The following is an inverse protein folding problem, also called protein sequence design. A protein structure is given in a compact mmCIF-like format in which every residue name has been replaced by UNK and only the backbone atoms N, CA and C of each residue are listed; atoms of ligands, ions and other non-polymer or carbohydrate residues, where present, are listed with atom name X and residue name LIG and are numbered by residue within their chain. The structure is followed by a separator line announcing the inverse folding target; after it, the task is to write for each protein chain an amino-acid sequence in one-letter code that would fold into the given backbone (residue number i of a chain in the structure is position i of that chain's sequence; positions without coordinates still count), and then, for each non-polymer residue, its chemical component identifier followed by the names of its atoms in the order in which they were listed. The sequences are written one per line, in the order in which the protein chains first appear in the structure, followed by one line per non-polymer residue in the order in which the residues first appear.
data_IF_675436557276
#
_entry.id   IF_675436557276
#
_cell.length_a   1.000
_cell.length_b   1.000
_cell.length_c   1.000
_cell.angle_alpha   90.00
_cell.angle_beta   90.00
_cell.angle_gamma   90.00
#
_symmetry.space_group_name_H-M   'P 1'
#
loop_
_entity.id
_entity.type
_entity.pdbx_description
1 polymer ?
#
# COMPACT_ATOMS: atom_id res chain seq x y z
N UNK A 1 0.02 14.06 0.80
CA UNK A 1 -1.18 13.79 1.53
C UNK A 1 -0.58 13.29 2.89
N UNK A 2 -1.45 13.41 4.00
CA UNK A 2 -1.55 13.26 5.39
C UNK A 2 -1.21 11.77 5.71
N UNK A 3 -0.63 10.83 6.67
CA UNK A 3 -0.45 9.89 7.08
C UNK A 3 -1.72 9.40 7.38
N UNK A 4 -2.38 7.84 6.73
CA UNK A 4 -3.56 7.63 7.08
C UNK A 4 -3.19 6.18 7.43
N UNK A 5 -4.00 5.69 8.85
CA UNK A 5 -3.77 4.34 9.65
C UNK A 5 -5.02 3.36 9.50
N UNK A 6 -5.19 2.27 9.13
CA UNK A 6 -6.11 1.45 9.27
C UNK A 6 -6.24 0.79 10.43
N UNK A 7 -7.38 0.60 11.59
CA UNK A 7 -7.38 -0.03 12.99
C UNK A 7 -9.16 -0.78 12.44
N UNK A 8 -8.61 -2.60 12.54
CA UNK A 8 -9.16 -3.11 12.45
C UNK A 8 -9.61 -4.02 13.94
N UNK A 9 -10.61 -3.97 14.73
CA UNK A 9 -11.09 -4.30 16.11
C UNK A 9 -12.23 -4.21 16.02
N UNK A 10 -12.89 -5.44 16.85
CA UNK A 10 -14.33 -5.87 16.92
C UNK A 10 -14.99 -5.35 18.09
N UNK A 11 -13.92 -4.85 18.76
CA UNK A 11 -14.42 -4.01 20.26
C UNK A 11 -13.69 -2.48 19.49
N UNK A 12 -15.60 -1.71 19.51
CA UNK A 12 -15.43 0.00 18.86
C UNK A 12 -14.42 0.95 20.10
N UNK A 13 -14.72 0.29 21.55
CA UNK A 13 -14.03 1.16 22.38
C UNK A 13 -12.57 1.49 22.05
N UNK A 14 -11.73 -0.27 22.09
CA UNK A 14 -10.44 0.29 21.49
C UNK A 14 -10.20 0.56 20.83
N UNK A 15 -10.50 1.00 19.51
CA UNK A 15 -10.32 1.53 18.11
C UNK A 15 -10.78 2.97 18.74
N UNK A 16 -11.81 3.37 19.08
CA UNK A 16 -11.72 4.62 19.48
C UNK A 16 -11.05 5.26 20.25
N UNK A 17 -10.42 4.90 21.43
CA UNK A 17 -9.11 5.07 22.07
C UNK A 17 -7.95 5.44 21.03
N UNK A 18 -7.56 4.22 20.46
CA UNK A 18 -6.57 4.75 19.06
C UNK A 18 -6.67 5.59 18.74
N UNK A 19 -7.52 5.69 17.99
CA UNK A 19 -8.14 6.97 17.05
C UNK A 19 -8.20 8.44 17.42
N UNK A 20 -8.46 8.64 18.70
CA UNK A 20 -8.32 10.26 19.59
C UNK A 20 -6.93 9.68 19.49
N UNK A 21 -5.68 9.03 19.94
CA UNK A 21 -4.52 9.06 20.38
C UNK A 21 -4.00 9.74 18.98
N UNK A 22 -3.77 9.28 17.84
CA UNK A 22 -3.61 9.20 16.75
C UNK A 22 -4.18 11.19 16.04
N UNK A 23 -5.31 10.60 16.45
CA UNK A 23 -5.76 12.44 15.57
C UNK A 23 -4.79 13.46 16.51
N UNK A 24 -4.64 13.78 17.78
CA UNK A 24 -3.79 14.04 18.58
C UNK A 24 -2.48 14.53 18.26
N UNK A 25 -2.00 13.61 17.19
CA UNK A 25 -0.52 13.29 16.74
C UNK A 25 -0.71 13.76 15.27
N UNK A 26 -1.63 14.18 14.75
CA UNK A 26 -2.05 14.68 13.46
C UNK A 26 -2.11 13.45 12.41
N UNK A 27 -2.72 12.24 12.73
CA UNK A 27 -2.48 11.15 11.83
C UNK A 27 -3.86 10.65 11.66
N UNK A 28 -4.31 10.61 10.21
CA UNK A 28 -5.70 9.96 10.13
C UNK A 28 -6.08 8.58 10.37
N UNK A 29 -6.99 8.57 11.05
CA UNK A 29 -7.10 6.65 11.36
C UNK A 29 -8.75 5.94 10.76
N UNK A 30 -9.14 5.11 10.70
CA UNK A 30 -10.50 4.50 10.29
C UNK A 30 -10.05 3.82 10.85
N UNK A 31 -11.34 2.92 11.23
CA UNK A 31 -11.76 2.18 11.86
C UNK A 31 -12.67 1.95 11.40
N UNK A 32 -12.41 -0.05 11.53
CA UNK A 32 -13.38 -0.60 10.54
C UNK A 32 -13.76 -2.07 11.91
N UNK A 33 -14.94 -1.95 12.40
CA UNK A 33 -15.23 -3.50 13.39
C UNK A 33 -15.93 -4.54 12.61
N UNK A 34 -15.69 -4.85 11.65
CA UNK A 34 -16.04 -6.33 10.96
C UNK A 34 -14.59 -6.29 10.27
N UNK A 35 -14.18 -7.46 10.84
CA UNK A 35 -13.13 -8.15 9.78
C UNK A 35 -13.17 -8.45 8.46
N UNK A 36 -14.63 -9.16 8.19
CA UNK A 36 -14.83 -9.50 6.46
C UNK A 36 -14.60 -8.23 5.61
N UNK A 37 -15.22 -7.04 5.87
CA UNK A 37 -15.20 -5.47 5.49
C UNK A 37 -13.90 -5.34 5.52
N UNK A 38 -12.96 -5.42 6.23
CA UNK A 38 -11.14 -5.40 6.19
C UNK A 38 -10.84 -5.94 5.23
N UNK A 39 -11.30 -6.74 5.27
CA UNK A 39 -10.38 -8.26 4.16
C UNK A 39 -10.80 -7.46 2.64
N UNK A 40 -12.01 -7.24 2.71
CA UNK A 40 -12.26 -6.56 1.12
C UNK A 40 -11.70 -4.98 0.60
N UNK A 41 -11.55 -4.51 2.02
CA UNK A 41 -10.97 -2.99 2.26
C UNK A 41 -9.37 -2.98 1.79
N UNK A 42 -8.78 -3.62 2.30
CA UNK A 42 -7.25 -3.82 2.41
C UNK A 42 -6.77 -3.91 0.67
N UNK A 43 -7.34 -4.43 0.00
CA UNK A 43 -6.81 -4.69 -1.11
C UNK A 43 -6.88 -3.10 -2.49
N UNK A 44 -8.18 -2.40 -1.94
CA UNK A 44 -8.50 -1.64 -2.64
C UNK A 44 -8.17 -0.29 -2.58
N UNK A 45 -7.42 0.04 -0.97
CA UNK A 45 -7.22 1.37 -0.88
C UNK A 45 -5.48 1.36 0.49
N UNK A 46 -4.90 2.54 0.02
CA UNK A 46 -3.52 2.31 0.63
C UNK A 46 -3.43 3.00 1.99
N UNK A 47 -2.87 2.51 3.18
CA UNK A 47 -2.43 3.25 4.86
C UNK A 47 -1.40 3.11 4.36
N UNK A 48 -0.88 3.51 5.15
CA UNK A 48 0.80 4.04 6.19
C UNK A 48 1.17 3.22 7.34
N UNK A 49 -0.12 2.50 7.79
CA UNK A 49 0.15 1.58 9.06
C UNK A 49 -1.16 1.13 8.79
N UNK A 50 -0.91 -0.28 9.26
CA UNK A 50 -2.48 -1.13 9.27
C UNK A 50 -2.50 -1.74 10.66
N UNK A 51 -3.62 -1.46 11.87
CA UNK A 51 -3.33 -2.15 13.04
C UNK A 51 -4.29 -3.58 12.89
N UNK A 52 -4.09 -4.42 13.62
CA UNK A 52 -5.18 -5.74 13.34
C UNK A 52 -5.59 -6.22 14.74
N UNK A 53 -6.28 -6.62 15.33
CA UNK A 53 -6.56 -7.12 16.64
C UNK A 53 -6.39 -8.49 16.01
N UNK A 54 -5.81 -9.23 16.93
CA UNK A 54 -5.23 -10.64 16.79
C UNK A 54 -6.75 -11.70 16.93
N UNK A 55 -7.70 -11.14 18.11
CA UNK A 55 -8.43 -12.30 17.85
C UNK A 55 -9.90 -11.39 17.56
N UNK A 56 -10.28 -11.88 16.52
CA UNK A 56 -11.90 -11.54 15.86
C UNK A 56 -12.38 -12.75 15.17
N UNK A 57 -13.72 -13.14 15.09
CA UNK A 57 -14.50 -13.78 14.34
C UNK A 57 -13.96 -13.94 12.90
N UNK A 58 -13.32 -14.56 12.19
CA UNK A 58 -13.05 -15.15 11.22
C UNK A 58 -13.69 -14.16 9.80
N UNK A 59 -12.76 -13.83 9.30
CA UNK A 59 -11.19 -13.26 9.04
C UNK A 59 -10.23 -12.67 10.03
N UNK A 60 -9.51 -13.33 10.99
CA UNK A 60 -8.62 -13.35 12.36
C UNK A 60 -7.96 -12.46 12.01
N UNK A 61 -6.78 -11.51 12.92
CA UNK A 61 -5.73 -10.69 12.46
C UNK A 61 -4.70 -11.28 12.01
N UNK A 62 -4.31 -12.56 12.31
CA UNK A 62 -2.97 -13.61 11.35
C UNK A 62 -3.40 -13.56 9.69
N UNK A 63 -4.79 -14.12 9.56
CA UNK A 63 -5.49 -14.50 8.29
C UNK A 63 -5.59 -12.59 7.66
N UNK A 64 -5.81 -11.60 8.41
CA UNK A 64 -6.08 -10.22 7.64
C UNK A 64 -3.96 -10.16 7.32
N UNK A 65 -3.82 -10.41 8.12
CA UNK A 65 -1.96 -10.10 7.63
C UNK A 65 -1.33 -11.21 7.07
N UNK A 66 -1.67 -12.52 6.66
CA UNK A 66 -1.37 -13.07 5.92
C UNK A 66 -2.22 -12.33 4.17
N UNK A 67 -3.43 -12.08 4.45
CA UNK A 67 -3.83 -11.25 3.07
C UNK A 67 -3.30 -10.33 2.59
N UNK A 68 -2.81 -9.61 4.04
CA UNK A 68 -2.15 -8.13 3.20
C UNK A 68 -0.84 -8.57 2.79
N UNK A 69 0.18 -9.51 3.68
CA UNK A 69 1.36 -9.81 2.65
C UNK A 69 1.11 -10.84 1.22
N UNK A 70 -0.13 -11.32 1.19
CA UNK A 70 -0.33 -11.77 -0.12
C UNK A 70 0.06 -10.98 -1.14
N UNK A 71 -0.17 -9.38 -1.50
CA UNK A 71 0.16 -8.53 -2.97
C UNK A 71 -1.07 -7.32 -2.53
N UNK A 72 -0.96 -6.63 -3.52
CA UNK A 72 -1.74 -5.33 -3.21
C UNK A 72 -0.44 -4.21 -2.89
N UNK A 73 -1.78 -3.28 -2.48
CA UNK A 73 -1.47 -2.11 -2.03
C UNK A 73 -0.37 -1.68 -0.98
N UNK A 74 -1.28 -2.48 -0.01
CA UNK A 74 -0.65 -2.57 1.44
C UNK A 74 0.70 -3.86 1.82
N UNK A 75 1.56 -4.61 0.80
CA UNK A 75 1.62 -5.19 0.91
C UNK A 75 3.19 -5.16 1.59
N UNK A 76 3.44 -3.80 1.88
CA UNK A 76 4.70 -3.82 2.70
C UNK A 76 4.28 -2.51 3.89
N UNK A 77 2.94 -2.46 3.50
CA UNK A 77 2.67 -1.51 4.88
C UNK A 77 2.87 -2.20 6.19
N UNK A 78 3.53 -1.11 6.91
CA UNK A 78 3.25 -1.73 8.82
C UNK A 78 2.38 -2.51 9.34
N UNK A 79 2.57 -3.56 9.69
CA UNK A 79 1.53 -4.37 10.69
C UNK A 79 1.79 -4.19 12.06
N UNK A 80 0.78 -3.73 12.82
CA UNK A 80 0.68 -4.05 13.97
C UNK A 80 -0.11 -4.69 14.16
N UNK A 81 0.20 -5.74 15.20
CA UNK A 81 -0.59 -6.88 15.87
C UNK A 81 -1.53 -6.34 17.00
N UNK A 82 -2.51 -5.99 17.77
CA UNK A 82 -2.81 -5.50 18.95
C UNK A 82 -3.69 -7.33 19.30
N UNK A 83 -3.24 -7.31 21.02
CA UNK A 83 -3.70 -8.61 21.49
C UNK A 83 -3.70 -8.22 22.84
N UNK A 84 -4.45 -8.77 23.27
CA UNK A 84 -4.71 -9.16 25.21
C UNK A 84 -3.51 -10.57 25.92
N UNK A 85 -3.38 -11.24 24.76
CA UNK A 85 -2.52 -12.71 24.79
C UNK A 85 -1.46 -11.91 24.77
N UNK A 86 -0.51 -11.79 26.39
CA UNK A 86 1.12 -11.90 26.26
C UNK A 86 1.92 -13.38 26.13
N UNK A 87 1.27 -14.66 25.38
CA UNK A 87 1.84 -15.62 25.19
C UNK A 87 2.85 -15.48 24.10
N UNK A 88 3.64 -15.75 24.12
CA UNK A 88 4.77 -16.05 23.21
C UNK A 88 4.82 -16.70 21.85
N UNK A 89 3.61 -18.17 21.97
CA UNK A 89 2.99 -18.60 20.85
C UNK A 89 2.08 -17.52 19.77
N UNK A 90 1.41 -16.56 20.36
CA UNK A 90 0.53 -15.61 19.89
C UNK A 90 1.32 -14.44 19.04
N UNK A 91 2.80 -14.11 19.63
CA UNK A 91 3.87 -13.62 19.10
C UNK A 91 4.16 -14.04 17.88
N UNK A 92 4.96 -15.24 17.83
CA UNK A 92 5.78 -16.22 16.81
C UNK A 92 4.24 -16.30 15.59
N UNK A 93 3.50 -16.43 16.08
CA UNK A 93 2.14 -16.57 14.98
C UNK A 93 2.13 -15.18 14.38
N UNK A 94 1.99 -14.25 15.04
CA UNK A 94 1.68 -12.63 14.61
C UNK A 94 3.15 -12.50 13.24
N UNK A 95 4.35 -12.34 14.03
CA UNK A 95 5.36 -12.52 13.51
C UNK A 95 5.41 -13.03 12.15
N UNK A 96 5.14 -14.21 12.08
CA UNK A 96 4.97 -15.64 10.80
C UNK A 96 4.29 -14.82 9.75
N UNK A 97 2.71 -14.26 10.15
CA UNK A 97 2.08 -13.96 9.55
C UNK A 97 2.47 -12.47 8.68
N UNK A 98 3.60 -11.96 9.23
CA UNK A 98 3.99 -10.75 8.36
C UNK A 98 3.55 -9.36 9.67
N UNK A 99 2.94 -9.69 10.88
CA UNK A 99 3.23 -8.87 11.33
C UNK A 99 4.53 -8.20 11.65
N UNK A 100 4.71 -6.94 12.10
CA UNK A 100 6.29 -5.84 12.18
C UNK A 100 6.04 -5.32 14.08
N UNK A 101 5.31 -5.12 14.53
CA UNK A 101 4.87 -4.67 16.09
C UNK A 101 3.92 -4.90 16.21
N UNK A 102 4.04 -5.36 17.99
CA UNK A 102 2.87 -5.73 18.75
C UNK A 102 2.43 -4.04 19.63
N UNK A 103 1.35 -4.45 19.76
CA UNK A 103 0.62 -3.98 21.08
C UNK A 103 -0.26 -4.52 21.95
N UNK A 104 0.35 -4.46 23.40
CA UNK A 104 -0.85 -5.61 24.34
C UNK A 104 -1.87 -4.51 24.93
N UNK A 105 -3.25 -4.94 24.74
CA UNK A 105 -4.07 -4.25 25.32
C UNK A 105 -4.16 -4.70 26.75
N UNK A 106 -4.53 -4.03 28.08
CA UNK A 106 -5.05 -2.41 27.43
C UNK A 106 -3.85 -1.37 27.15
N UNK A 107 -4.87 -0.79 25.63
CA UNK A 107 -4.09 0.29 24.89
C UNK A 107 -3.81 1.73 26.09
N UNK A 108 -2.83 2.19 26.29
CA UNK A 108 -2.87 3.81 26.54
C UNK A 108 -2.22 4.58 25.94
N UNK A 109 -2.07 6.20 25.84
CA UNK A 109 -1.83 7.06 24.76
C UNK A 109 -0.21 6.39 24.79
N UNK A 110 0.45 6.21 25.85
CA UNK A 110 2.00 6.32 25.72
C UNK A 110 2.63 4.67 24.84
N UNK A 111 1.77 3.78 24.73
CA UNK A 111 1.48 2.72 24.66
C UNK A 111 1.38 3.29 23.19
N UNK A 112 0.58 3.81 22.70
CA UNK A 112 0.31 4.10 20.70
C UNK A 112 1.63 5.27 20.54
N UNK A 113 1.88 6.03 21.22
CA UNK A 113 2.72 6.79 20.62
C UNK A 113 3.75 6.56 20.79
N UNK A 114 4.04 5.44 21.34
CA UNK A 114 5.75 5.04 21.49
C UNK A 114 5.85 4.39 20.03
N UNK A 115 4.74 3.30 19.89
CA UNK A 115 4.67 2.41 18.68
C UNK A 115 4.58 3.96 17.46
N UNK A 116 4.25 4.95 17.53
CA UNK A 116 4.04 5.73 16.26
C UNK A 116 5.46 6.40 16.30
N UNK A 117 6.52 6.33 16.99
CA UNK A 117 7.52 6.81 16.71
C UNK A 117 8.35 5.72 16.75
N UNK A 118 8.26 4.53 16.90
CA UNK A 118 8.89 3.77 16.82
C UNK A 118 8.89 2.79 14.89
N UNK A 119 7.45 2.94 14.62
CA UNK A 119 7.61 3.09 13.06
C UNK A 119 7.30 4.25 12.34
N UNK A 120 7.62 5.32 12.53
CA UNK A 120 7.92 6.43 11.80
C UNK A 120 9.20 6.11 10.37
N UNK A 121 10.24 5.20 10.51
CA UNK A 121 10.98 5.34 10.20
C UNK A 121 10.69 4.35 8.80
N UNK A 122 9.42 3.75 9.19
CA UNK A 122 9.05 1.86 8.44
C UNK A 122 7.55 3.22 7.34
N UNK A 123 6.71 3.82 8.39
CA UNK A 123 5.66 4.60 7.43
C UNK A 123 6.61 5.26 6.40
N UNK A 124 7.22 6.43 6.91
CA UNK A 124 8.18 6.99 6.07
C UNK A 124 8.63 6.20 4.71
N UNK A 125 9.73 5.21 4.99
CA UNK A 125 9.71 3.84 4.19
C UNK A 125 8.53 3.41 3.36
N UNK A 126 7.64 3.37 3.44
CA UNK A 126 5.94 3.18 2.95
C UNK A 126 5.39 4.34 2.57
N UNK A 127 6.07 5.57 2.72
CA UNK A 127 5.14 7.08 1.82
C UNK A 127 6.32 7.01 1.34
N UNK A 128 7.26 7.28 0.98
CA UNK A 128 8.23 7.13 -0.42
C UNK A 128 8.24 5.84 -0.92
N UNK A 129 7.47 4.99 -1.23
CA UNK A 129 7.03 3.96 -2.05
C UNK A 129 5.80 4.51 -3.04
N UNK A 130 4.88 5.18 -2.40
CA UNK A 130 3.88 5.98 -3.10
C UNK A 130 4.12 7.30 -3.69
N UNK A 131 5.59 8.12 -3.26
CA UNK A 131 5.89 9.63 -3.99
C UNK A 131 6.28 8.72 -5.52
N UNK A 132 5.44 9.98 -6.19
CA UNK A 132 5.66 9.99 -7.52
C UNK A 132 7.28 10.38 -7.49
N UNK A 133 8.10 9.73 -8.87
CA UNK A 133 9.78 9.92 -9.11
C UNK A 133 9.33 10.38 -10.14
N UNK A 134 9.89 11.50 -10.66
CA UNK A 134 10.26 12.54 -12.26
C UNK A 134 11.21 11.55 -12.59
N UNK A 135 11.09 10.54 -13.69
CA UNK A 135 11.94 9.55 -14.39
C UNK A 135 11.52 9.99 -15.72
N UNK A 136 11.86 9.64 -16.70
CA UNK A 136 11.91 9.31 -18.40
C UNK A 136 12.09 7.93 -18.62
N UNK A 137 11.48 7.21 -18.82
CA UNK A 137 11.72 5.68 -19.15
C UNK A 137 10.93 5.56 -20.49
N UNK A 138 11.08 4.85 -21.57
CA UNK A 138 10.38 4.63 -22.26
C UNK A 138 9.56 3.54 -22.24
N UNK A 139 8.51 3.47 -22.27
CA UNK A 139 7.79 2.38 -22.57
C UNK A 139 6.96 1.71 -23.86
N UNK A 140 6.06 0.90 -23.49
CA UNK A 140 5.36 0.47 -24.59
C UNK A 140 4.03 0.11 -24.11
N UNK A 141 3.03 0.76 -24.58
CA UNK A 141 1.64 0.64 -23.99
C UNK A 141 0.96 0.07 -24.80
N UNK A 142 0.26 -1.63 -24.61
CA UNK A 142 -0.41 -2.15 -24.98
C UNK A 142 -2.00 -2.10 -24.83
N UNK A 143 -2.67 -1.55 -26.10
CA UNK A 143 -4.35 -1.35 -25.50
C UNK A 143 -4.91 -2.00 -26.84
N UNK A 144 -6.38 -2.11 -26.51
CA UNK A 144 -7.18 -2.66 -27.77
C UNK A 144 -6.95 -1.99 -29.36
N UNK A 145 -6.84 -1.03 -28.89
CA UNK A 145 -6.61 -0.50 -30.50
C UNK A 145 -5.03 -0.42 -30.96
N UNK A 146 -4.43 -1.44 -30.36
CA UNK A 146 -2.77 -1.46 -30.26
C UNK A 146 -1.71 -0.98 -30.09
N UNK A 147 -0.40 -0.85 -29.89
CA UNK A 147 0.82 -0.24 -29.25
C UNK A 147 0.88 1.16 -29.39
N UNK A 148 1.09 1.31 -27.99
CA UNK A 148 1.36 2.88 -28.28
C UNK A 148 2.59 3.22 -27.16
N UNK A 149 3.67 4.29 -28.04
CA UNK A 149 4.49 4.50 -27.63
C UNK A 149 4.45 5.74 -26.61
N UNK A 150 5.22 5.54 -25.55
CA UNK A 150 5.52 6.02 -24.72
C UNK A 150 6.52 6.64 -23.43
N UNK A 151 6.83 7.65 -23.04
CA UNK A 151 7.66 7.95 -21.89
C UNK A 151 7.05 8.40 -20.90
N UNK A 152 7.60 7.75 -19.45
CA UNK A 152 6.92 8.42 -18.27
C UNK A 152 7.69 9.73 -17.91
N UNK A 153 6.67 10.29 -17.60
CA UNK A 153 7.10 11.48 -16.58
C UNK A 153 7.23 11.48 -15.60
N UNK A 154 6.61 10.66 -14.46
CA UNK A 154 6.13 10.31 -13.34
C UNK A 154 6.53 8.97 -13.19
N UNK A 155 6.59 8.69 -12.53
CA UNK A 155 6.01 6.85 -12.03
C UNK A 155 6.42 6.73 -10.53
N UNK A 156 5.31 6.12 -9.62
CA UNK A 156 5.23 5.35 -8.23
C UNK A 156 4.88 3.88 -8.35
N UNK A 157 4.52 3.24 -7.22
CA UNK A 157 3.94 1.77 -7.52
C UNK A 157 3.12 2.07 -7.68
N UNK A 158 1.97 2.91 -7.87
CA UNK A 158 0.53 3.11 -7.85
C UNK A 158 0.36 3.24 -9.75
N UNK A 159 1.13 4.02 -10.04
CA UNK A 159 0.54 4.52 -11.34
C UNK A 159 1.95 5.57 -12.17
N UNK A 160 1.91 6.07 -13.25
CA UNK A 160 2.32 7.25 -13.65
C UNK A 160 1.55 7.84 -14.79
N UNK A 161 2.46 8.84 -14.69
CA UNK A 161 2.11 9.93 -15.63
C UNK A 161 2.68 9.84 -16.55
N UNK A 162 2.65 9.12 -17.65
CA UNK A 162 3.48 9.27 -19.38
C UNK A 162 2.95 10.20 -20.33
N UNK A 163 3.63 10.30 -21.22
CA UNK A 163 4.04 11.46 -22.15
C UNK A 163 3.58 9.99 -23.60
N UNK A 164 2.50 10.19 -24.15
CA UNK A 164 2.47 9.07 -25.20
C UNK A 164 2.09 9.65 -26.60
N UNK A 165 2.65 8.79 -27.63
CA UNK A 165 2.23 9.33 -29.15
C UNK A 165 0.92 9.57 -29.21
N UNK A 166 0.26 8.94 -28.82
CA UNK A 166 -1.38 9.43 -29.56
C UNK A 166 -1.98 9.34 -28.36
N UNK A 167 -3.63 9.68 -28.29
CA UNK A 167 -4.42 9.82 -26.75
C UNK A 167 -4.99 7.72 -26.83
N UNK A 168 -5.12 7.88 -25.71
CA UNK A 168 -5.77 6.48 -25.14
C UNK A 168 -6.86 7.10 -24.27
N UNK A 169 -7.96 6.58 -24.66
CA UNK A 169 -9.09 6.73 -23.89
C UNK A 169 -9.40 6.62 -22.65
N UNK A 170 -10.25 7.17 -21.55
CA UNK A 170 -10.15 6.97 -20.28
C UNK A 170 -11.06 5.64 -19.81
N UNK A 171 -10.89 4.79 -18.71
CA UNK A 171 -11.04 3.66 -18.36
C UNK A 171 -10.30 2.53 -18.97
N UNK A 172 -9.72 2.34 -20.63
CA UNK A 172 -8.89 1.33 -21.08
C UNK A 172 -8.50 0.85 -20.46
N UNK A 173 -8.22 -0.62 -20.47
CA UNK A 173 -7.42 -1.50 -20.17
C UNK A 173 -5.82 -2.11 -20.75
N UNK A 174 -4.76 -1.38 -19.72
CA UNK A 174 -3.87 -1.14 -20.83
C UNK A 174 -2.22 -2.03 -20.18
N UNK A 175 -1.64 -2.66 -20.63
CA UNK A 175 -0.69 -3.06 -20.76
C UNK A 175 1.15 -2.61 -20.78
N UNK A 176 1.81 -2.56 -19.73
CA UNK A 176 2.72 -1.29 -20.41
C UNK A 176 4.11 -2.19 -19.84
N UNK A 177 4.64 -2.07 -20.91
CA UNK A 177 6.27 -2.35 -20.38
C UNK A 177 6.95 -1.68 -20.52
N UNK A 178 7.61 -1.23 -19.08
CA UNK A 178 8.63 -0.57 -18.99
C UNK A 178 10.46 -1.21 -19.40
N UNK A 179 10.70 -0.01 -19.70
CA UNK A 179 12.11 -0.23 -19.70
C UNK A 179 13.66 0.14 -19.21
N UNK A 180 13.77 -0.01 -18.30
CA UNK A 180 14.53 0.36 -17.13
C UNK A 180 15.98 0.13 -17.78
N UNK A 181 16.91 1.05 -17.58
CA UNK A 181 18.57 0.97 -18.47
C UNK A 181 18.98 -0.44 -17.37
N UNK A 182 19.15 -0.88 -17.55
CA UNK A 182 20.14 -2.26 -17.73
C UNK A 182 19.31 -3.03 -16.90
N UNK A 183 18.45 -2.91 -16.69
CA UNK A 183 17.58 -4.21 -16.27
C UNK A 183 16.48 -5.39 -16.61
N UNK A 184 15.78 -6.08 -16.61
CA UNK A 184 14.92 -6.56 -17.18
C UNK A 184 13.46 -5.62 -17.33
N UNK A 185 12.88 -5.99 -18.55
CA UNK A 185 11.68 -5.28 -18.68
C UNK A 185 10.42 -5.95 -17.61
N UNK A 186 9.65 -4.21 -16.97
CA UNK A 186 8.87 -4.46 -16.09
C UNK A 186 7.50 -4.54 -16.56
N UNK A 187 6.65 -5.39 -16.49
CA UNK A 187 5.20 -5.72 -17.39
C UNK A 187 4.39 -5.37 -16.11
N UNK A 188 3.84 -3.97 -15.88
CA UNK A 188 2.84 -3.56 -15.46
C UNK A 188 1.13 -3.60 -15.86
N UNK A 189 0.14 -3.99 -15.71
CA UNK A 189 -1.24 -4.34 -15.77
C UNK A 189 -1.72 -2.92 -15.25
N UNK A 190 -2.32 -1.74 -16.08
CA UNK A 190 -2.65 -0.44 -15.41
C UNK A 190 -4.27 -0.38 -16.30
N UNK A 191 -4.53 0.85 -15.69
CA UNK A 191 -5.69 1.16 -16.13
C UNK A 191 -5.61 2.83 -16.75
N UNK A 192 -5.97 3.14 -17.48
CA UNK A 192 -5.65 4.64 -18.19
C UNK A 192 -7.22 5.33 -17.67
N UNK A 193 -6.81 6.01 -16.86
CA UNK A 193 -7.62 7.34 -15.99
C UNK A 193 -8.39 8.43 -16.98
N UNK A 194 -7.17 9.25 -17.19
CA UNK A 194 -7.45 10.44 -17.75
C UNK A 194 -6.18 10.74 -18.91
N UNK A 195 -6.90 11.63 -19.92
CA UNK A 195 -5.33 12.72 -20.71
C UNK A 195 -5.19 13.81 -19.73
N UNK A 196 -4.20 14.42 -19.52
CA UNK A 196 -3.55 15.69 -18.87
C UNK A 196 -3.06 16.57 -19.92
N UNK A 197 -4.04 16.88 -20.69
CA UNK A 197 -3.74 18.30 -21.66
C UNK A 197 -3.47 16.90 -22.91
N UNK A 198 -3.09 17.18 -24.01
CA UNK A 198 -3.54 16.56 -25.59
C UNK A 198 -2.57 15.49 -25.82
N UNK A 199 -1.47 15.19 -24.76
CA UNK A 199 -0.27 13.87 -25.04
C UNK A 199 0.66 13.46 -23.61
N UNK A 200 -0.57 13.74 -22.22
CA UNK A 200 0.25 13.19 -21.61
C UNK A 200 -1.08 12.13 -20.48
N UNK A 201 -0.82 10.86 -20.06
CA UNK A 201 -1.64 10.30 -19.47
C UNK A 201 -1.39 9.81 -18.11
N UNK A 202 -2.64 9.41 -17.22
CA UNK A 202 -2.32 9.21 -16.37
C UNK A 202 -2.68 8.04 -16.60
N UNK A 203 -2.20 6.42 -15.91
CA UNK A 203 -2.72 5.59 -15.30
C UNK A 203 -2.80 4.97 -14.06
N UNK A 204 -3.17 4.50 -13.50
CA UNK A 204 -3.46 3.38 -12.69
C UNK A 204 -2.73 2.02 -12.34
N UNK A 205 -1.90 1.33 -11.76
CA UNK A 205 -1.65 0.32 -11.90
C UNK A 205 -2.58 -0.98 -11.38
N UNK A 206 -2.95 -2.07 -12.24
CA UNK A 206 -3.86 -3.10 -11.50
C UNK A 206 -3.40 -4.27 -11.62
N UNK A 207 -3.09 -5.19 -10.31
CA UNK A 207 -3.04 -6.64 -10.57
C UNK A 207 -1.79 -6.88 -11.16
N UNK A 208 -0.46 -6.41 -10.55
CA UNK A 208 0.76 -6.79 -10.60
C UNK A 208 1.11 -7.67 -10.18
N UNK A 209 1.99 -8.83 -10.83
CA UNK A 209 3.00 -9.70 -10.75
C UNK A 209 3.69 -9.39 -9.34
N UNK A 210 4.03 -10.35 -7.86
CA UNK A 210 4.57 -10.06 -7.10
C UNK A 210 6.38 -10.15 -7.91
N UNK A 211 7.04 -10.41 -9.00
CA UNK A 211 8.22 -10.38 -9.31
C UNK A 211 8.23 -9.23 -10.05
N UNK A 212 7.16 -8.39 -10.75
CA UNK A 212 6.83 -6.97 -11.31
C UNK A 212 7.24 -6.55 -10.43
N UNK A 213 6.40 -6.06 -9.19
CA UNK A 213 6.44 -5.45 -7.94
C UNK A 213 7.78 -5.28 -7.57
N UNK A 214 8.13 -6.20 -7.26
CA UNK A 214 10.06 -6.53 -6.74
C UNK A 214 10.36 -5.74 -7.36
N UNK A 215 10.56 -5.78 -8.72
CA UNK A 215 11.21 -5.17 -9.84
C UNK A 215 11.36 -3.88 -10.36
N UNK A 216 9.71 -3.21 -10.04
CA UNK A 216 9.61 -1.81 -10.23
C UNK A 216 9.98 -0.92 -8.64
N UNK A 217 9.59 -1.85 -7.27
CA UNK A 217 10.39 -1.45 -6.02
C UNK A 217 11.96 -1.15 -5.71
N UNK A 218 12.42 -2.17 -6.70
CA UNK A 218 14.05 -2.12 -6.61
C UNK A 218 14.64 -0.85 -7.44
N UNK A 219 14.35 -0.23 -8.34
CA UNK A 219 14.33 0.52 -9.29
C UNK A 219 13.53 1.60 -8.46
N UNK A 220 12.58 1.96 -7.90
CA UNK A 220 12.04 3.28 -7.72
C UNK A 220 12.23 3.55 -6.46
N UNK A 221 12.67 2.24 -5.46
CA UNK A 221 13.23 3.00 -3.90
C UNK A 221 14.39 4.09 -3.96
N UNK A 222 15.94 3.54 -4.30
CA UNK A 222 16.86 4.31 -4.40
C UNK A 222 16.94 5.77 -4.73
N UNK A 223 15.62 6.25 -5.92
CA UNK A 223 15.87 7.07 -6.22
C UNK A 223 14.86 8.39 -5.59
N UNK A 224 14.20 7.81 -3.89
CA UNK A 224 13.34 8.37 -3.61
C UNK A 224 14.38 9.50 -2.30
N UNK A 225 14.52 10.57 -2.53
CA UNK A 225 15.06 11.65 -1.55
C UNK A 225 14.22 11.99 -0.70
#
# INVERSE_FOLDING_TARGET
MGTRFYLVDDEPAVGRVVKAVLARAGIDAILETDSARAAERLPGEKFDAVFLDVHMPAPDGFQLARLQRSGGFNMHTPIVMMTGDEDPGVMNRGYEAGGNFFLFKPLDRRRILRFVKASEGFILREQRRFRRILLALPLAMETENGTVHATTEDISLNGLLARVSRPVPAGSAVRLSVFPPGTDVITIEARALRMVGRDRLACIFEGMSREDNDALHRLLIPLIR
#
